data_IF_608286061390
#
_entry.id   IF_608286061390
#
_cell.length_a   1.000
_cell.length_b   1.000
_cell.length_c   1.000
_cell.angle_alpha   90.00
_cell.angle_beta   90.00
_cell.angle_gamma   90.00
#
_symmetry.space_group_name_H-M   'P 1'
#
loop_
_entity.id
_entity.type
_entity.pdbx_description
1 polymer ?
#
# COMPACT_ATOMS: atom_id res chain seq x y z
N UNK A 1 16.54 -10.37 2.24
CA UNK A 1 16.21 -10.57 0.66
C UNK A 1 16.00 -11.50 0.18
N UNK A 2 14.94 -11.75 -0.73
CA UNK A 2 14.58 -13.05 -1.62
C UNK A 2 14.91 -12.88 -3.05
N UNK A 3 14.75 -14.20 -4.12
CA UNK A 3 14.66 -14.24 -5.14
C UNK A 3 13.65 -14.84 -5.38
N UNK A 4 12.81 -13.90 -6.51
CA UNK A 4 11.47 -14.34 -7.21
C UNK A 4 11.43 -15.28 -8.17
N UNK A 5 10.14 -15.96 -8.38
CA UNK A 5 10.12 -16.96 -9.24
C UNK A 5 10.76 -16.49 -10.97
N UNK A 6 10.78 -15.02 -11.29
CA UNK A 6 11.00 -14.27 -12.03
C UNK A 6 12.75 -13.96 -12.15
N UNK A 7 13.34 -14.55 -11.04
CA UNK A 7 14.91 -14.52 -10.96
C UNK A 7 15.08 -12.95 -10.18
N UNK A 8 14.88 -12.14 -9.75
CA UNK A 8 14.35 -10.56 -9.59
C UNK A 8 14.46 -10.89 -8.32
N UNK A 9 15.94 -9.93 -7.70
CA UNK A 9 15.88 -10.18 -5.96
C UNK A 9 14.99 -8.98 -5.11
N UNK A 10 14.59 -9.33 -4.30
CA UNK A 10 13.03 -8.58 -3.67
C UNK A 10 13.67 -8.43 -2.30
N UNK A 11 13.50 -6.39 -2.08
CA UNK A 11 13.41 -6.55 -0.30
C UNK A 11 11.52 -6.80 -0.07
N UNK A 12 11.42 -7.29 0.97
CA UNK A 12 10.52 -7.84 2.35
C UNK A 12 10.33 -6.38 3.19
N UNK A 13 9.53 -5.09 2.25
CA UNK A 13 8.95 -4.21 3.30
C UNK A 13 7.74 -3.69 4.21
N UNK A 14 7.61 -3.67 5.19
CA UNK A 14 6.32 -3.49 5.77
C UNK A 14 6.48 -1.60 5.85
N UNK A 15 5.36 -1.30 5.46
CA UNK A 15 5.59 0.66 5.43
C UNK A 15 4.53 1.46 6.34
N UNK A 16 3.60 0.22 7.06
CA UNK A 16 2.77 1.01 8.36
C UNK A 16 2.85 0.16 9.00
N UNK A 17 2.72 1.14 10.60
CA UNK A 17 3.28 -0.34 11.84
C UNK A 17 3.46 1.05 12.79
N UNK A 18 2.43 0.63 14.24
CA UNK A 18 2.49 1.76 15.09
C UNK A 18 2.90 0.82 16.37
N UNK A 19 3.70 1.28 17.14
CA UNK A 19 4.47 1.15 18.56
C UNK A 19 3.53 1.70 19.95
N UNK A 20 4.57 1.62 20.86
CA UNK A 20 3.99 2.09 22.57
C UNK A 20 4.03 3.78 22.07
N UNK A 21 5.14 4.37 21.15
CA UNK A 21 5.14 5.54 21.20
C UNK A 21 3.88 6.34 20.99
N UNK A 22 2.75 5.55 19.95
CA UNK A 22 1.65 6.24 19.91
C UNK A 22 0.45 5.08 20.47
N UNK A 23 0.17 4.00 19.61
CA UNK A 23 -1.45 3.30 20.24
C UNK A 23 -1.15 2.24 20.28
N UNK A 24 0.35 1.54 19.31
CA UNK A 24 0.68 0.18 19.38
C UNK A 24 0.86 -0.52 20.92
N UNK A 25 1.00 -1.87 20.87
CA UNK A 25 1.16 -2.63 21.82
C UNK A 25 1.94 -3.19 21.87
N UNK A 26 3.09 -3.12 21.29
CA UNK A 26 4.45 -3.45 20.94
C UNK A 26 5.78 -2.23 21.22
N UNK A 27 6.48 -1.97 21.86
CA UNK A 27 7.47 -1.14 21.92
C UNK A 27 8.67 -1.33 20.36
N UNK A 28 9.06 -0.39 19.98
CA UNK A 28 9.81 -0.64 19.18
C UNK A 28 10.88 -1.55 18.63
N UNK A 29 11.41 -1.56 19.92
CA UNK A 29 12.51 -2.92 19.90
C UNK A 29 11.73 -4.35 19.52
N UNK A 30 10.55 -4.60 19.93
CA UNK A 30 9.95 -5.73 20.31
C UNK A 30 8.93 -6.07 18.17
N UNK A 31 8.93 -4.20 18.01
CA UNK A 31 8.47 -4.15 16.87
C UNK A 31 9.29 -4.97 15.51
N UNK A 32 11.06 -4.58 15.51
CA UNK A 32 12.25 -4.38 15.14
C UNK A 32 12.00 -6.05 15.09
N UNK A 33 12.47 -7.01 16.20
CA UNK A 33 12.66 -7.85 16.02
C UNK A 33 11.02 -9.33 15.51
N UNK A 34 9.97 -8.57 16.24
CA UNK A 34 8.63 -9.47 15.56
C UNK A 34 9.22 -9.25 13.80
N UNK A 35 9.00 -7.96 12.60
CA UNK A 35 9.22 -8.11 11.92
C UNK A 35 10.75 -8.90 11.28
N UNK A 36 11.46 -8.27 12.22
CA UNK A 36 13.47 -9.54 11.18
C UNK A 36 12.98 -10.95 11.53
N UNK A 37 12.24 -11.55 12.57
CA UNK A 37 12.63 -13.00 12.45
C UNK A 37 11.33 -13.41 11.89
N UNK A 38 10.06 -12.67 11.24
CA UNK A 38 9.52 -12.77 10.47
C UNK A 38 10.24 -12.23 8.31
N UNK A 39 11.60 -12.20 8.40
CA UNK A 39 12.28 -12.31 7.42
C UNK A 39 12.04 -10.78 6.54
N UNK A 40 11.49 -9.67 7.26
CA UNK A 40 11.42 -8.29 6.53
C UNK A 40 12.94 -7.98 6.34
N UNK A 41 13.40 -6.86 5.09
CA UNK A 41 14.94 -6.20 5.41
C UNK A 41 14.54 -5.03 5.51
N UNK A 42 13.21 -4.07 5.79
CA UNK A 42 12.65 -2.86 6.20
C UNK A 42 11.49 -2.79 6.78
N UNK A 43 11.47 -1.98 7.53
CA UNK A 43 9.53 -1.47 8.14
C UNK A 43 9.37 0.07 8.30
N UNK A 44 9.20 0.55 8.22
CA UNK A 44 8.61 2.06 8.59
C UNK A 44 7.91 2.27 9.82
N UNK A 45 8.14 2.73 10.88
CA UNK A 45 7.53 2.77 12.24
C UNK A 45 6.44 4.44 12.26
N UNK A 46 5.29 4.41 11.95
CA UNK A 46 4.71 5.17 11.65
C UNK A 46 3.49 5.59 12.85
N UNK A 47 4.26 5.94 14.02
CA UNK A 47 3.32 6.21 14.94
C UNK A 47 2.48 7.40 15.00
N UNK A 48 1.38 7.63 15.29
CA UNK A 48 0.46 8.70 15.21
C UNK A 48 0.87 10.15 15.29
N UNK A 49 1.02 11.00 15.00
CA UNK A 49 1.70 12.18 15.55
C UNK A 49 3.07 12.25 16.05
N UNK A 50 4.04 11.08 15.63
CA UNK A 50 5.27 11.13 16.32
C UNK A 50 6.57 10.89 15.53
N UNK A 51 7.01 11.26 14.76
CA UNK A 51 7.87 11.35 13.55
C UNK A 51 9.38 10.54 14.37
N UNK A 52 9.33 9.15 13.62
CA UNK A 52 10.44 8.67 13.91
C UNK A 52 11.37 8.66 12.77
N UNK A 53 12.57 8.31 13.31
CA UNK A 53 13.87 8.68 12.26
C UNK A 53 14.01 7.53 11.88
N UNK A 54 14.95 7.12 10.76
CA UNK A 54 15.42 6.20 10.00
C UNK A 54 16.86 5.71 10.89
N UNK A 55 16.94 4.44 11.51
CA UNK A 55 17.66 3.85 12.44
C UNK A 55 17.86 2.36 11.97
N UNK A 56 18.55 1.64 12.56
CA UNK A 56 19.04 0.14 12.53
C UNK A 56 18.18 -0.42 13.71
N UNK A 57 17.66 -0.90 14.28
CA UNK A 57 17.55 -1.83 15.47
C UNK A 57 16.96 -3.00 15.45
N UNK A 58 17.65 -3.49 16.19
CA UNK A 58 17.51 -5.34 16.55
C UNK A 58 18.23 -6.05 15.15
N UNK A 59 18.86 -5.00 14.11
CA UNK A 59 19.71 -5.45 13.23
C UNK A 59 18.28 -5.55 11.67
N UNK A 60 17.04 -4.76 12.26
CA UNK A 60 16.51 -4.29 11.15
C UNK A 60 16.65 -3.14 10.39
N UNK A 61 16.39 -2.73 9.07
CA UNK A 61 16.29 -0.97 9.07
C UNK A 61 14.88 -0.78 9.40
N UNK A 62 15.02 0.36 9.99
CA UNK A 62 13.85 0.94 10.33
C UNK A 62 14.01 2.17 9.37
N UNK A 63 12.56 2.60 8.54
CA UNK A 63 12.34 3.76 7.42
C UNK A 63 11.54 4.77 8.53
N UNK A 64 12.30 6.17 8.23
CA UNK A 64 11.91 7.24 9.46
C UNK A 64 10.13 7.17 8.82
N UNK A 65 9.68 7.35 9.95
CA UNK A 65 7.91 7.38 9.63
C UNK A 65 6.99 8.26 10.42
N UNK A 66 5.75 8.43 9.99
CA UNK A 66 4.99 9.13 10.75
C UNK A 66 3.55 8.75 10.24
N UNK A 67 2.59 8.68 10.71
CA UNK A 67 0.94 8.92 10.05
C UNK A 67 0.13 9.87 10.74
N UNK A 68 -0.28 10.42 9.85
CA UNK A 68 -1.10 12.00 10.63
C UNK A 68 -2.55 11.46 9.94
N UNK A 69 -3.25 11.72 10.99
CA UNK A 69 -4.64 11.63 11.27
C UNK A 69 -5.79 12.51 11.35
N UNK A 70 -6.58 13.17 10.26
CA UNK A 70 -7.11 14.23 10.36
C UNK A 70 -8.70 14.10 9.55
N UNK A 71 -9.61 14.80 10.69
CA UNK A 71 -11.06 14.59 10.17
C UNK A 71 -11.92 13.64 11.19
N UNK A 72 -12.87 13.38 10.74
CA UNK A 72 -13.97 12.53 11.40
C UNK A 72 -14.51 13.54 12.73
N UNK A 73 -14.80 14.89 12.50
CA UNK A 73 -15.21 15.77 13.44
C UNK A 73 -17.15 15.90 13.51
N UNK A 74 -17.37 15.39 12.34
CA UNK A 74 -18.59 14.80 12.52
C UNK A 74 -18.82 13.56 11.43
N UNK A 75 -20.15 13.13 11.54
CA UNK A 75 -20.76 12.24 9.96
C UNK A 75 -20.03 12.15 8.98
N UNK A 76 -20.30 13.27 8.36
CA UNK A 76 -19.72 14.10 7.48
C UNK A 76 -18.30 14.42 6.65
N UNK A 77 -17.82 15.07 7.43
CA UNK A 77 -16.23 15.04 7.86
C UNK A 77 -15.54 13.51 7.23
N UNK A 78 -14.70 14.08 6.15
CA UNK A 78 -13.91 12.96 5.65
C UNK A 78 -12.86 12.70 6.94
N UNK A 79 -12.66 11.37 6.74
CA UNK A 79 -11.94 10.85 7.95
C UNK A 79 -10.13 10.65 7.07
N UNK A 80 -9.64 11.25 6.86
CA UNK A 80 -7.93 10.88 5.74
C UNK A 80 -6.88 10.34 6.91
N UNK A 81 -6.05 9.14 6.76
CA UNK A 81 -5.03 9.05 7.43
C UNK A 81 -4.03 9.30 6.56
N UNK A 82 -2.99 9.91 6.70
CA UNK A 82 -1.39 9.98 5.57
C UNK A 82 -0.40 9.61 6.39
N UNK A 83 0.48 8.91 6.11
CA UNK A 83 1.35 8.48 6.21
C UNK A 83 2.73 8.55 5.45
N UNK A 84 3.51 9.35 5.94
CA UNK A 84 5.11 9.87 5.63
C UNK A 84 6.09 8.64 6.33
N UNK A 85 6.84 8.21 5.07
CA UNK A 85 7.91 6.95 4.93
C UNK A 85 8.83 7.26 4.19
N UNK A 86 10.20 7.37 4.93
CA UNK A 86 11.43 7.74 4.43
C UNK A 86 12.16 9.45 3.83
N UNK A 87 11.26 10.00 5.12
CA UNK A 87 11.64 11.12 5.32
C UNK A 87 13.52 11.50 5.59
N UNK A 88 13.70 12.94 4.87
CA UNK A 88 15.22 13.14 5.65
C UNK A 88 15.54 13.41 6.84
N UNK A 89 14.07 14.00 7.49
CA UNK A 89 14.06 14.88 8.64
C UNK A 89 12.39 14.79 9.00
N UNK A 90 12.16 15.49 10.32
CA UNK A 90 11.18 15.96 10.49
C UNK A 90 10.35 17.15 9.81
N UNK A 91 8.58 16.64 9.58
CA UNK A 91 8.31 18.03 8.62
C UNK A 91 7.79 18.80 9.32
N UNK A 92 7.78 18.68 10.87
CA UNK A 92 6.92 19.80 11.58
C UNK A 92 6.07 19.85 12.04
N UNK A 93 5.26 18.76 11.68
CA UNK A 93 3.90 18.89 12.01
C UNK A 93 3.37 18.41 12.76
N UNK A 94 2.47 19.40 12.96
CA UNK A 94 2.02 19.25 14.65
C UNK A 94 0.49 19.21 15.02
N UNK A 95 -0.25 18.52 16.18
CA UNK A 95 -1.22 18.27 15.82
C UNK A 95 -2.44 19.61 16.27
N UNK A 96 -1.98 20.88 16.21
CA UNK A 96 -2.63 21.90 16.24
C UNK A 96 -3.12 21.78 14.45
N UNK A 97 -2.25 21.69 13.55
CA UNK A 97 -2.71 21.15 12.35
C UNK A 97 -3.90 20.40 12.31
N UNK A 98 -4.14 19.33 13.36
CA UNK A 98 -5.22 18.21 12.73
C UNK A 98 -6.20 18.80 13.82
N UNK A 99 -6.45 19.93 14.83
CA UNK A 99 -7.43 20.39 15.47
C UNK A 99 -7.99 21.82 15.01
N UNK A 100 -7.31 22.24 14.38
CA UNK A 100 -7.54 23.59 13.52
C UNK A 100 -8.98 23.55 13.31
N UNK A 101 -10.01 24.17 13.52
CA UNK A 101 -11.60 24.40 13.31
C UNK A 101 -11.71 25.02 11.97
N UNK A 102 -10.94 25.82 11.86
CA UNK A 102 -11.05 26.50 10.74
C UNK A 102 -10.86 26.33 9.14
N UNK A 103 -10.33 24.45 9.45
CA UNK A 103 -9.80 24.22 8.10
C UNK A 103 -10.37 22.53 7.88
N UNK A 104 -10.68 22.34 6.07
CA UNK A 104 -11.36 21.24 6.20
C UNK A 104 -10.49 20.06 6.41
N UNK A 105 -10.70 18.49 6.33
CA UNK A 105 -10.18 17.46 6.41
C UNK A 105 -9.46 17.03 5.09
N UNK A 106 -9.48 17.65 4.02
CA UNK A 106 -9.02 17.98 2.94
C UNK A 106 -7.81 18.70 2.41
N UNK A 107 -7.84 19.94 3.02
CA UNK A 107 -6.93 21.29 3.28
C UNK A 107 -6.23 20.63 4.43
N UNK A 108 -6.25 19.99 5.59
CA UNK A 108 -5.29 19.92 6.07
C UNK A 108 -4.43 18.51 5.88
N UNK A 109 -5.18 17.08 4.84
CA UNK A 109 -4.37 16.33 4.57
C UNK A 109 -3.31 16.54 3.34
N UNK A 110 -3.50 17.75 2.36
CA UNK A 110 -3.03 18.25 1.03
C UNK A 110 -1.42 19.04 1.76
N UNK A 111 -1.91 19.41 3.45
CA UNK A 111 -1.13 20.20 3.90
C UNK A 111 0.10 19.38 4.54
N UNK A 112 -0.61 18.08 4.89
CA UNK A 112 0.51 17.08 5.15
C UNK A 112 1.43 16.47 3.68
N UNK A 113 0.62 15.87 2.80
CA UNK A 113 1.40 15.71 1.91
C UNK A 113 2.54 16.43 1.34
N UNK A 114 2.09 17.83 1.32
CA UNK A 114 3.25 18.68 0.90
C UNK A 114 4.28 18.98 1.79
N UNK A 115 4.26 18.69 3.11
CA UNK A 115 5.30 18.59 3.90
C UNK A 115 6.22 17.60 4.24
N UNK A 116 5.32 16.48 3.82
CA UNK A 116 6.29 14.91 4.06
C UNK A 116 7.16 15.16 2.60
N UNK A 117 6.49 15.82 1.39
CA UNK A 117 7.33 16.05 0.07
C UNK A 117 8.57 16.86 0.37
N UNK A 118 8.56 18.09 1.23
CA UNK A 118 9.31 19.10 1.33
C UNK A 118 10.69 18.28 2.36
N UNK A 119 9.96 17.17 2.57
CA UNK A 119 11.39 16.79 3.09
C UNK A 119 11.83 15.30 2.75
N UNK A 120 11.17 15.23 1.78
CA UNK A 120 11.79 14.02 0.69
C UNK A 120 10.93 12.54 1.37
N UNK A 121 10.31 13.00 1.71
CA UNK A 121 9.11 11.43 2.41
C UNK A 121 8.11 10.80 0.94
N UNK A 122 7.88 9.62 1.16
CA UNK A 122 6.44 9.54 0.72
C UNK A 122 5.35 9.26 1.34
N UNK A 123 4.62 10.29 0.69
CA UNK A 123 3.02 10.19 1.46
C UNK A 123 1.74 8.95 0.75
N UNK A 124 1.19 8.23 1.67
CA UNK A 124 1.03 7.50 1.50
C UNK A 124 -0.81 8.00 2.13
N UNK A 125 -2.04 7.88 0.73
CA UNK A 125 -3.04 7.81 1.48
C UNK A 125 -3.65 6.62 1.82
N UNK A 126 -3.58 6.15 3.28
CA UNK A 126 -3.98 4.90 3.99
C UNK A 126 -5.37 4.62 3.90
N UNK A 127 -5.55 3.29 3.82
CA UNK A 127 -6.70 2.38 4.38
C UNK A 127 -7.90 3.26 3.62
N UNK A 128 -8.36 3.37 2.41
CA UNK A 128 -9.45 4.42 1.81
C UNK A 128 -10.80 3.43 2.12
N UNK A 129 -10.79 2.32 1.86
CA UNK A 129 -11.85 1.57 2.45
C UNK A 129 -12.37 1.23 4.35
N UNK A 130 -11.29 1.59 4.90
CA UNK A 130 -11.35 1.74 6.26
C UNK A 130 -12.06 2.92 6.50
N UNK A 131 -11.68 4.08 6.23
CA UNK A 131 -11.93 5.63 6.14
C UNK A 131 -13.25 5.59 5.93
N UNK A 132 -13.85 4.93 4.88
CA UNK A 132 -15.10 5.64 3.93
C UNK A 132 -14.80 6.06 3.16
N UNK A 133 -13.68 6.55 2.50
CA UNK A 133 -13.51 7.47 1.99
C UNK A 133 -14.48 7.40 0.29
N UNK A 134 -15.01 8.33 -0.67
CA UNK A 134 -15.62 7.71 -1.79
C UNK A 134 -14.17 8.05 -2.39
N UNK A 135 -14.30 8.15 -3.75
CA UNK A 135 -13.06 8.24 -5.00
C UNK A 135 -13.27 9.86 -5.39
N UNK A 136 -14.21 10.66 -4.74
CA UNK A 136 -14.06 11.93 -4.62
C UNK A 136 -13.09 12.71 -3.61
N UNK A 137 -13.84 12.04 -2.79
CA UNK A 137 -12.97 12.19 -1.19
C UNK A 137 -11.01 11.77 -1.67
N UNK A 138 -11.05 10.63 -1.92
CA UNK A 138 -9.94 10.65 -2.29
C UNK A 138 -8.63 11.34 -3.41
N UNK A 139 -9.79 11.84 -4.06
CA UNK A 139 -8.65 13.04 -5.18
C UNK A 139 -8.94 14.53 -4.55
N UNK A 140 -9.48 14.62 -3.76
CA UNK A 140 -9.08 16.35 -3.08
C UNK A 140 -8.18 15.88 -2.44
N UNK A 141 -7.79 14.77 -1.79
CA UNK A 141 -5.88 14.76 -1.17
C UNK A 141 -5.36 14.65 -2.38
N UNK A 142 -4.59 15.72 -2.66
CA UNK A 142 -3.33 15.97 -4.20
C UNK A 142 -2.31 15.48 -3.80
N UNK A 143 -1.69 14.95 -4.83
CA UNK A 143 0.09 14.48 -4.83
C UNK A 143 0.38 13.67 -3.78
N UNK A 144 -0.65 13.35 -2.89
CA UNK A 144 -0.20 11.29 -2.60
C UNK A 144 0.57 10.47 -3.92
N UNK A 145 1.74 9.98 -3.48
CA UNK A 145 2.44 9.35 -4.21
C UNK A 145 1.68 7.68 -4.43
N UNK A 146 1.50 7.24 -3.09
CA UNK A 146 0.71 5.44 -3.46
C UNK A 146 -0.29 5.81 -2.29
N UNK A 147 -1.50 4.32 -2.76
CA UNK A 147 -2.55 4.13 -1.72
C UNK A 147 -2.37 2.93 -1.35
N UNK A 148 -3.14 2.38 0.24
CA UNK A 148 -2.95 1.24 0.36
C UNK A 148 -4.35 0.70 -0.09
N UNK A 149 -4.05 -0.82 -0.96
CA UNK A 149 -5.17 -1.67 -1.59
C UNK A 149 -5.74 -2.47 -0.68
N UNK A 150 -4.59 -2.87 0.42
CA UNK A 150 -4.80 -3.97 1.54
C UNK A 150 -4.90 -3.17 2.98
N UNK A 151 -4.83 -3.57 3.91
CA UNK A 151 -4.65 -3.04 5.09
C UNK A 151 -5.14 -3.96 6.30
N UNK A 152 -4.26 -4.88 7.28
CA UNK A 152 -3.88 -5.56 7.39
C UNK A 152 -5.02 -5.71 8.84
N UNK A 153 -4.83 -4.37 9.91
CA UNK A 153 -5.52 -3.96 10.74
C UNK A 153 -7.09 -3.75 10.67
N UNK A 154 -7.45 -3.66 9.86
CA UNK A 154 -8.86 -3.36 9.01
C UNK A 154 -9.71 -4.20 8.84
N UNK A 155 -8.93 -5.61 9.19
CA UNK A 155 -10.08 -6.99 9.09
C UNK A 155 -10.21 -7.10 10.92
N UNK A 156 -9.38 -6.49 11.30
CA UNK A 156 -10.15 -6.44 12.98
C UNK A 156 -11.52 -6.32 13.17
N UNK A 157 -12.39 -6.80 13.89
CA UNK A 157 -13.64 -7.31 14.12
C UNK A 157 -14.42 -6.42 14.67
N UNK A 158 -13.44 -5.07 14.99
CA UNK A 158 -14.15 -3.26 14.55
C UNK A 158 -14.60 -2.86 13.75
N UNK A 159 -14.15 -3.33 12.63
CA UNK A 159 -13.99 -2.71 11.16
C UNK A 159 -14.32 -3.67 10.02
N UNK A 160 -13.81 -4.65 9.85
CA UNK A 160 -13.83 -5.93 8.64
C UNK A 160 -13.83 -5.11 7.36
N UNK A 161 -12.93 -4.07 7.10
CA UNK A 161 -12.87 -3.71 5.54
C UNK A 161 -11.65 -3.25 5.23
N UNK A 162 -10.72 -4.39 5.13
CA UNK A 162 -9.12 -4.61 5.01
C UNK A 162 -9.07 -4.09 3.71
N UNK A 163 -9.92 -4.45 2.61
CA UNK A 163 -9.92 -3.90 0.99
C UNK A 163 -10.47 -2.85 0.40
N UNK A 164 -9.34 -1.78 -0.47
CA UNK A 164 -9.81 -0.85 -1.25
C UNK A 164 -9.75 -0.72 -2.53
N UNK A 165 -9.82 -2.42 -3.40
CA UNK A 165 -9.33 -2.40 -4.76
C UNK A 165 -10.88 -1.96 -5.18
N UNK A 166 -12.00 -1.72 -4.65
CA UNK A 166 -13.39 -0.88 -5.80
C UNK A 166 -12.88 0.39 -5.70
N UNK A 167 -12.34 0.84 -4.46
CA UNK A 167 -12.40 2.24 -4.67
C UNK A 167 -11.21 2.36 -5.55
N UNK A 168 -9.72 1.70 -5.75
CA UNK A 168 -8.89 1.77 -6.51
C UNK A 168 -9.45 1.96 -8.13
N UNK A 169 -10.53 0.85 -8.38
CA UNK A 169 -10.63 0.49 -9.34
C UNK A 169 -11.89 2.11 -10.06
N UNK A 170 -12.60 2.68 -8.83
CA UNK A 170 -12.96 3.73 -9.42
C UNK A 170 -12.37 4.85 -9.70
N UNK A 171 -11.97 4.77 -8.95
CA UNK A 171 -10.11 6.23 -9.09
C UNK A 171 -9.81 5.78 -10.22
N UNK A 172 -9.38 4.57 -10.86
CA UNK A 172 -8.50 4.47 -12.09
C UNK A 172 -9.46 4.95 -13.25
N UNK A 173 -10.86 4.10 -13.16
CA UNK A 173 -12.17 4.25 -13.70
C UNK A 173 -12.20 6.21 -14.22
N UNK A 174 -12.58 6.60 -13.05
CA UNK A 174 -13.75 8.10 -13.42
C UNK A 174 -12.14 9.24 -13.19
N UNK A 175 -10.98 8.50 -12.73
CA UNK A 175 -10.14 10.18 -12.68
C UNK A 175 -8.29 9.67 -13.24
N UNK A 176 -8.13 8.54 -13.87
CA UNK A 176 -7.07 8.02 -14.37
C UNK A 176 -6.17 7.53 -13.49
N UNK A 177 -6.37 7.30 -12.76
CA UNK A 177 -5.47 7.33 -11.19
C UNK A 177 -4.83 6.06 -11.89
N UNK A 178 -3.57 5.94 -11.47
CA UNK A 178 -2.03 5.17 -11.88
C UNK A 178 -1.34 4.84 -10.97
N UNK A 179 -1.64 5.18 -9.35
CA UNK A 179 -0.29 5.43 -8.65
C UNK A 179 -0.39 3.61 -8.04
N UNK A 180 0.87 3.30 -7.85
CA UNK A 180 1.41 2.35 -6.93
C UNK A 180 0.42 1.95 -5.71
N UNK A 181 0.31 0.74 -5.83
CA UNK A 181 -0.90 0.14 -4.81
C UNK A 181 -0.21 -0.73 -3.75
N UNK A 182 -0.55 -0.32 -2.23
CA UNK A 182 0.43 -1.21 -1.24
C UNK A 182 0.05 -2.42 -0.42
N UNK A 183 0.16 -3.15 0.02
CA UNK A 183 -0.48 -3.97 1.22
C UNK A 183 0.57 -3.66 2.57
N UNK A 184 -0.54 -3.62 3.45
CA UNK A 184 0.66 -3.07 4.50
C UNK A 184 -0.36 -3.60 5.95
N UNK A 185 0.63 -3.20 7.35
CA UNK A 185 0.21 -3.94 8.21
C UNK A 185 -1.07 -3.32 9.05
N UNK A 186 -0.20 -1.75 9.16
CA UNK A 186 -1.15 -0.83 10.39
C UNK A 186 -0.97 -1.39 11.43
N UNK A 187 -0.60 -2.31 11.87
CA UNK A 187 0.14 -3.10 13.13
C UNK A 187 -0.11 -2.40 14.41
N UNK A 188 -1.01 -2.44 14.90
CA UNK A 188 -1.46 -2.34 16.56
C UNK A 188 -1.39 -3.19 17.62
N UNK A 189 -1.99 -4.18 17.31
CA UNK A 189 -2.58 -5.22 18.59
C UNK A 189 -1.13 -6.50 18.78
N UNK A 190 -0.93 -6.67 17.74
CA UNK A 190 0.42 -7.97 17.46
C UNK A 190 -0.15 -9.25 17.69
N UNK A 191 -1.58 -9.37 17.71
CA UNK A 191 -2.25 -10.31 17.46
C UNK A 191 -2.62 -11.32 16.24
N UNK A 192 -1.68 -10.59 15.32
CA UNK A 192 -2.60 -11.63 13.89
C UNK A 192 -2.89 -10.31 12.85
N UNK A 193 -2.57 -8.70 13.47
CA UNK A 193 -2.73 -7.90 12.48
C UNK A 193 -1.64 -7.68 11.98
N UNK A 194 -0.29 -8.15 12.79
CA UNK A 194 1.51 -8.31 12.15
C UNK A 194 1.77 -8.77 10.93
N UNK A 195 2.31 -8.35 10.18
CA UNK A 195 3.70 -9.36 8.88
C UNK A 195 2.57 -10.14 8.21
N UNK A 196 1.56 -9.55 7.85
CA UNK A 196 0.14 -9.97 6.73
C UNK A 196 0.66 -8.88 5.59
N UNK A 197 0.72 -7.82 5.71
CA UNK A 197 1.06 -6.89 4.90
C UNK A 197 1.86 -6.64 4.21
N UNK A 198 2.99 -6.93 2.53
CA UNK A 198 4.19 -6.12 2.54
C UNK A 198 4.07 -5.88 0.96
N UNK A 199 5.27 -5.30 0.55
CA UNK A 199 5.61 -5.08 -0.35
C UNK A 199 6.79 -5.71 -0.85
N UNK A 200 7.34 -6.64 -2.24
CA UNK A 200 8.39 -6.80 -2.51
C UNK A 200 8.96 -6.46 -3.48
N UNK A 201 10.06 -5.04 -2.63
CA UNK A 201 10.84 -4.61 -3.68
C UNK A 201 11.75 -4.77 -4.65
N UNK A 202 11.66 -4.28 -5.59
CA UNK A 202 13.08 -5.00 -6.68
C UNK A 202 14.53 -4.26 -6.13
N UNK A 203 15.43 -4.90 -5.51
CA UNK A 203 16.59 -4.67 -4.45
C UNK A 203 17.78 -3.85 -5.49
N UNK A 204 17.70 -3.87 -6.57
CA UNK A 204 18.42 -3.31 -7.83
C UNK A 204 17.92 -1.83 -7.55
N UNK A 205 16.72 -2.28 -7.98
CA UNK A 205 16.54 -0.58 -8.21
C UNK A 205 16.55 0.28 -6.88
N UNK A 206 15.77 -0.25 -5.97
CA UNK A 206 16.28 0.39 -4.46
C UNK A 206 17.21 0.74 -4.31
N UNK A 207 18.65 0.04 -4.69
CA UNK A 207 20.13 0.66 -4.37
C UNK A 207 20.51 1.35 -5.74
N UNK A 208 19.75 1.34 -6.92
CA UNK A 208 20.13 2.89 -7.56
C UNK A 208 19.33 4.29 -7.28
N UNK A 209 18.49 4.10 -6.61
CA UNK A 209 17.24 4.82 -6.78
C UNK A 209 16.90 5.80 -4.70
N UNK A 210 17.65 4.66 -4.33
CA UNK A 210 16.76 4.61 -3.44
C UNK A 210 15.39 4.01 -2.67
N UNK A 211 14.93 3.72 -1.72
CA UNK A 211 13.82 2.73 -1.36
C UNK A 211 12.48 3.67 -2.11
N UNK A 212 12.47 5.09 -1.63
CA UNK A 212 11.23 5.93 -1.80
C UNK A 212 11.46 5.90 -3.26
N UNK A 213 12.30 6.55 -3.84
CA UNK A 213 11.76 6.84 -5.15
C UNK A 213 11.83 5.20 -6.02
N UNK A 214 11.91 4.22 -5.83
CA UNK A 214 11.75 2.58 -5.88
C UNK A 214 10.05 2.54 -6.30
N UNK A 215 9.81 2.98 -5.04
CA UNK A 215 8.28 2.71 -4.29
C UNK A 215 7.63 3.83 -5.16
N UNK A 216 8.16 5.01 -5.75
CA UNK A 216 6.84 6.02 -6.58
C UNK A 216 7.13 5.47 -7.61
N UNK A 217 8.19 4.61 -8.69
CA UNK A 217 8.26 4.59 -9.75
C UNK A 217 7.99 2.81 -9.48
N UNK A 218 6.70 2.70 -8.47
CA UNK A 218 5.94 1.37 -8.82
C UNK A 218 7.05 -0.04 -9.03
N UNK A 219 8.15 -0.04 -8.56
CA UNK A 219 8.77 -1.41 -8.87
C UNK A 219 8.82 -2.10 -7.93
N UNK A 220 7.65 -2.87 -7.22
CA UNK A 220 7.10 -3.81 -6.84
C UNK A 220 5.95 -4.32 -6.78
N UNK A 221 5.17 -5.30 -5.92
CA UNK A 221 4.05 -5.78 -5.79
C UNK A 221 3.55 -6.24 -4.41
N UNK A 222 2.35 -5.52 -4.07
CA UNK A 222 2.22 -5.91 -2.76
C UNK A 222 1.13 -7.39 -2.36
N UNK A 223 1.42 -8.00 -1.51
CA UNK A 223 1.06 -9.33 -1.27
C UNK A 223 1.12 -9.46 0.58
N UNK A 224 0.51 -10.61 0.78
CA UNK A 224 0.04 -11.21 1.56
C UNK A 224 1.23 -12.13 2.21
N UNK A 225 1.31 -13.20 0.39
CA UNK A 225 2.26 -14.14 0.28
C UNK A 225 2.18 -14.48 -1.01
N UNK A 226 1.91 -14.59 -1.73
CA UNK A 226 1.68 -15.21 -3.14
C UNK A 226 2.60 -13.92 -3.69
N UNK A 227 3.29 -14.58 -5.17
CA UNK A 227 3.95 -14.01 -5.76
C UNK A 227 3.23 -13.25 -7.33
N UNK A 228 3.11 -11.88 -7.48
CA UNK A 228 2.43 -11.71 -8.43
C UNK A 228 3.19 -10.81 -9.68
N UNK A 229 3.60 -10.93 -11.10
CA UNK A 229 4.12 -10.27 -11.91
C UNK A 229 2.94 -9.87 -12.97
N UNK A 230 2.77 -9.05 -13.21
CA UNK A 230 1.55 -8.53 -14.75
C UNK A 230 3.12 -7.82 -15.56
N UNK A 231 2.70 -8.20 -16.43
CA UNK A 231 2.98 -7.69 -17.82
C UNK A 231 2.36 -7.25 -19.58
N UNK A 232 2.62 -6.37 -19.77
CA UNK A 232 1.89 -6.05 -21.15
C UNK A 232 2.82 -6.52 -22.36
N UNK A 233 2.28 -7.48 -23.18
CA UNK A 233 2.57 -7.97 -24.21
C UNK A 233 3.08 -7.23 -25.07
N UNK A 234 3.71 -7.42 -26.30
CA UNK A 234 3.89 -6.53 -28.00
C UNK A 234 2.69 -6.93 -28.62
N UNK A 235 1.51 -8.03 -28.26
CA UNK A 235 0.55 -8.45 -29.02
C UNK A 235 -0.85 -7.32 -28.32
N UNK A 236 -0.06 -6.77 -27.30
CA UNK A 236 -1.37 -6.10 -26.64
C UNK A 236 -1.55 -6.61 -25.31
N UNK A 237 -1.62 -7.94 -25.41
CA UNK A 237 -2.29 -8.63 -24.32
C UNK A 237 -1.35 -8.71 -23.15
N UNK A 238 -2.24 -8.74 -21.75
CA UNK A 238 -1.90 -8.45 -20.14
C UNK A 238 -1.23 -10.12 -20.10
N UNK A 239 -0.07 -10.71 -19.53
CA UNK A 239 0.06 -11.81 -18.88
C UNK A 239 0.37 -11.58 -17.60
N UNK A 240 -0.10 -12.25 -16.75
CA UNK A 240 -0.05 -12.23 -15.28
C UNK A 240 1.14 -13.66 -15.18
N UNK A 241 2.12 -13.93 -14.00
CA UNK A 241 2.56 -14.74 -13.49
C UNK A 241 3.03 -15.05 -12.36
N UNK A 242 2.50 -16.05 -11.50
CA UNK A 242 2.27 -15.70 -9.97
C UNK A 242 3.18 -17.46 -9.55
N UNK A 243 3.48 -17.32 -8.23
CA UNK A 243 3.68 -18.42 -7.11
C UNK A 243 2.38 -19.36 -7.40
N UNK A 244 1.78 -20.52 -6.99
CA UNK A 244 1.02 -21.18 -7.26
C UNK A 244 -0.71 -20.60 -6.40
N UNK A 245 -1.73 -20.68 -7.42
CA UNK A 245 -2.51 -19.80 -6.78
C UNK A 245 -4.30 -20.41 -7.09
N UNK A 246 -5.34 -20.27 -6.54
CA UNK A 246 -6.78 -20.87 -6.89
C UNK A 246 -7.05 -19.62 -7.76
N UNK A 247 -6.99 -18.68 -7.70
CA UNK A 247 -7.29 -17.51 -8.33
C UNK A 247 -6.78 -16.39 -8.77
N UNK A 248 -7.21 -16.25 -10.22
CA UNK A 248 -6.33 -14.63 -11.07
C UNK A 248 -7.78 -13.90 -11.26
N UNK A 249 -7.76 -13.28 -11.50
CA UNK A 249 -8.68 -11.86 -11.33
C UNK A 249 -7.49 -11.00 -12.32
N UNK A 250 -8.49 -10.45 -13.05
CA UNK A 250 -7.74 -8.99 -14.35
C UNK A 250 -8.96 -8.19 -13.96
N UNK A 251 -8.43 -7.01 -13.20
CA UNK A 251 -9.64 -5.86 -13.38
C UNK A 251 -9.47 -4.74 -14.35
N UNK A 252 -10.60 -4.14 -14.43
CA UNK A 252 -10.26 -3.23 -15.45
C UNK A 252 -11.93 -2.11 -15.38
N UNK A 253 -11.96 -1.41 -15.86
CA UNK A 253 -13.34 -0.60 -15.57
C UNK A 253 -14.43 -0.78 -16.80
N UNK A 254 -13.59 -1.77 -17.70
CA UNK A 254 -15.44 -3.27 -18.42
C UNK A 254 -16.07 -3.90 -17.18
N UNK A 255 -17.30 -4.11 -16.88
CA UNK A 255 -17.96 -4.57 -15.55
C UNK A 255 -18.19 -6.29 -15.81
N UNK A 256 -18.30 -6.22 -17.50
CA UNK A 256 -18.80 -7.69 -17.80
C UNK A 256 -17.74 -8.00 -19.14
N UNK A 257 -16.91 -8.96 -18.90
CA UNK A 257 -15.46 -9.28 -19.72
C UNK A 257 -15.56 -11.09 -19.60
N UNK A 258 -15.12 -11.54 -20.77
CA UNK A 258 -14.90 -12.76 -20.98
C UNK A 258 -13.36 -12.88 -20.72
N UNK A 259 -13.02 -13.84 -19.68
CA UNK A 259 -11.60 -14.36 -19.67
C UNK A 259 -11.11 -13.55 -18.14
N UNK A 260 -11.75 -12.68 -17.73
CA UNK A 260 -11.08 -11.74 -16.33
C UNK A 260 -11.11 -12.61 -15.19
N UNK A 261 -11.69 -13.77 -15.03
CA UNK A 261 -11.25 -14.48 -13.66
C UNK A 261 -11.30 -15.96 -14.59
N UNK A 262 -9.72 -16.69 -13.57
CA UNK A 262 -9.49 -17.67 -13.71
C UNK A 262 -9.52 -18.30 -12.40
N UNK A 263 -10.42 -19.75 -12.23
CA UNK A 263 -9.91 -20.47 -11.35
C UNK A 263 -9.54 -21.50 -11.86
N UNK A 264 -8.91 -22.36 -10.16
CA UNK A 264 -8.24 -23.65 -10.78
C UNK A 264 -7.27 -23.92 -9.57
N UNK A 265 -6.89 -25.11 -8.81
CA UNK A 265 -5.99 -25.35 -8.51
C UNK A 265 -4.30 -25.04 -9.27
N UNK A 266 -3.22 -24.31 -8.58
CA UNK A 266 -1.99 -24.43 -8.62
C UNK A 266 -1.64 -23.88 -9.94
N UNK A 267 -2.68 -22.61 -10.38
CA UNK A 267 -2.44 -21.72 -11.30
C UNK A 267 -0.90 -20.90 -11.45
N UNK A 268 -0.47 -20.96 -12.25
CA UNK A 268 0.79 -20.06 -11.98
C UNK A 268 0.81 -19.08 -13.37
N UNK A 269 -0.17 -18.94 -14.27
CA UNK A 269 -0.11 -17.89 -15.38
C UNK A 269 -1.43 -17.86 -16.09
N UNK A 270 -1.80 -16.62 -16.09
CA UNK A 270 -3.05 -16.22 -16.78
C UNK A 270 -2.43 -15.38 -17.98
N UNK A 271 -3.41 -15.36 -18.88
CA UNK A 271 -3.46 -14.26 -20.69
C UNK A 271 -4.38 -13.65 -20.57
N UNK A 272 -4.82 -12.27 -20.32
CA UNK A 272 -6.49 -11.56 -20.68
C UNK A 272 -5.96 -10.32 -21.78
N UNK A 273 -7.06 -10.90 -22.43
CA UNK A 273 -6.87 -10.14 -23.87
C UNK A 273 -7.77 -8.50 -23.80
N UNK A 274 -7.39 -7.59 -23.45
CA UNK A 274 -8.06 -6.48 -23.37
C UNK A 274 -9.06 -6.29 -24.19
N UNK A 275 -10.24 -5.81 -23.70
CA UNK A 275 -11.53 -5.28 -24.40
C UNK A 275 -10.68 -3.89 -24.51
N UNK A 276 -11.51 -3.68 -25.98
CA UNK A 276 -11.08 -2.37 -26.92
C UNK A 276 -11.55 -1.14 -25.91
N UNK A 277 -12.49 -1.24 -24.85
CA UNK A 277 -13.05 -0.11 -23.75
C UNK A 277 -11.76 -0.18 -22.38
N UNK A 278 -11.47 -1.59 -22.41
CA UNK A 278 -10.31 -1.17 -21.08
C UNK A 278 -9.55 -0.15 -21.00
N UNK A 279 -9.32 0.99 -20.03
CA UNK A 279 -8.67 1.73 -20.15
C UNK A 279 -7.33 1.38 -19.08
N UNK A 280 -7.84 0.43 -18.30
CA UNK A 280 -6.50 -0.02 -17.65
C UNK A 280 -6.57 -1.74 -17.24
N UNK A 281 -5.73 -2.10 -16.51
CA UNK A 281 -5.26 -3.38 -16.16
C UNK A 281 -4.87 -3.60 -14.41
N UNK A 282 -5.13 -4.05 -13.44
CA UNK A 282 -4.31 -4.73 -12.82
C UNK A 282 -4.93 -5.84 -12.26
N UNK A 283 -4.02 -7.03 -11.62
CA UNK A 283 -4.44 -8.05 -11.17
C UNK A 283 -4.52 -8.37 -9.64
N UNK A 284 -5.15 -9.18 -9.11
CA UNK A 284 -5.21 -9.84 -8.32
C UNK A 284 -5.01 -11.81 -8.07
N UNK A 285 -4.56 -12.15 -7.63
CA UNK A 285 -4.41 -13.38 -7.07
C UNK A 285 -4.64 -13.97 -5.84
N UNK A 286 -4.91 -15.35 -5.68
CA UNK A 286 -5.62 -15.87 -4.35
C UNK A 286 -4.90 -17.06 -4.22
N UNK A 287 -4.00 -17.42 -3.22
CA UNK A 287 -3.26 -18.87 -2.89
C UNK A 287 -4.73 -19.57 -2.53
N UNK A 288 -3.97 -20.54 -2.03
CA UNK A 288 -4.70 -22.35 -1.47
C UNK A 288 -5.47 -21.89 0.32
N UNK A 289 -4.47 -21.22 0.82
CA UNK A 289 -5.13 -20.36 2.21
C UNK A 289 -5.41 -18.94 2.45
N UNK A 290 -5.85 -18.64 1.19
CA UNK A 290 -6.92 -17.32 1.26
C UNK A 290 -5.67 -16.00 0.91
N UNK A 291 -4.65 -16.11 1.09
CA UNK A 291 -3.93 -15.16 0.84
C UNK A 291 -3.92 -14.33 -0.70
N UNK A 292 -3.85 -13.29 -0.29
CA UNK A 292 -3.58 -12.47 -1.93
C UNK A 292 -2.48 -11.79 -2.24
N UNK A 293 -2.25 -11.52 -3.79
CA UNK A 293 -1.17 -10.88 -4.15
C UNK A 293 -1.57 -9.76 -5.24
N UNK A 294 -1.62 -8.39 -5.38
CA UNK A 294 -2.00 -7.01 -6.13
C UNK A 294 -1.08 -6.57 -6.90
N UNK A 295 -0.91 -6.51 -7.77
CA UNK A 295 -0.22 -5.84 -9.25
C UNK A 295 -0.53 -4.30 -8.86
N UNK A 296 0.46 -3.75 -9.63
CA UNK A 296 -0.15 -2.82 -9.77
C UNK A 296 -0.48 -2.01 -10.98
N UNK A 297 -1.37 -0.65 -11.26
CA UNK A 297 -2.05 -1.00 -12.55
C UNK A 297 -0.75 -0.68 -13.98
N UNK A 298 -1.55 -1.09 -14.99
CA UNK A 298 -1.31 -0.83 -16.68
C UNK A 298 -2.50 -0.05 -17.07
N UNK A 299 -2.11 1.47 -17.26
CA UNK A 299 -3.02 2.05 -18.17
C UNK A 299 -2.82 1.46 -19.42
N UNK A 300 -3.60 1.26 -20.54
CA UNK A 300 -3.80 0.89 -21.93
C UNK A 300 -4.14 2.24 -22.41
N UNK A 301 -4.91 3.21 -22.45
CA UNK A 301 -5.08 4.58 -23.51
C UNK A 301 -4.06 5.49 -23.47
#
# INVERSE_FOLDING_TARGET
>A
MFTDTKGIKRLKIGLHTHTTLSDGKKTPDEVARIYKDAGYDAVALTDHWKYGEAQELCGLTILSGCEYNVGGADARDAVYHIVGFGMKRDPGLTVELRDNPSMTSAEKANIIVDAIHAVGGCAVLAHPAWSLNTPEQCIAVKNFDVTEIFNSVSEHGMSDRPYSGLIVDMLATEYGFDKPLLATDDAHFYAGDECRGMIMLEAEVARKLGIVDAIRAGKFYATQAPEVHLERLESGEIRLTCTPVNKIIFCSNVVWVRGRAVRGEGLTEAVYTPHAKDCFVRAEVTDADGNCAWSNIIRLD
#
